data_IF_045779404130
#
_entry.id   IF_045779404130
#
_cell.length_a   1.000
_cell.length_b   1.000
_cell.length_c   1.000
_cell.angle_alpha   90.00
_cell.angle_beta   90.00
_cell.angle_gamma   90.00
#
_symmetry.space_group_name_H-M   'P 1'
#
loop_
_entity.id
_entity.type
_entity.pdbx_description
1 polymer ?
#
# COMPACT_ATOMS: atom_id res chain seq x y z
N UNK A 1 -10.03 22.44 -18.89
CA UNK A 1 -8.93 21.89 -19.93
C UNK A 1 -8.79 20.87 -18.98
N UNK A 2 -8.80 19.88 -19.06
CA UNK A 2 -8.09 18.75 -19.12
C UNK A 2 -6.91 18.55 -19.23
N UNK A 3 -6.18 18.10 -18.44
CA UNK A 3 -4.86 18.25 -18.38
C UNK A 3 -4.44 17.59 -19.09
N UNK A 4 -3.99 17.05 -20.44
CA UNK A 4 -3.72 16.00 -21.50
C UNK A 4 -2.13 15.18 -20.93
N UNK A 5 -1.83 15.72 -19.86
CA UNK A 5 -0.48 15.73 -19.39
C UNK A 5 -0.01 15.46 -17.83
N UNK A 6 -1.62 14.96 -16.94
CA UNK A 6 -1.39 15.08 -15.42
C UNK A 6 -1.53 13.57 -15.42
N UNK A 7 -0.89 12.56 -14.55
CA UNK A 7 -0.20 11.53 -14.28
C UNK A 7 -0.88 11.60 -12.41
N UNK A 8 -1.92 10.58 -12.42
CA UNK A 8 -2.19 10.90 -11.10
C UNK A 8 -1.63 10.13 -9.93
N UNK A 9 -1.21 10.77 -8.99
CA UNK A 9 -0.52 9.85 -7.95
C UNK A 9 -1.34 9.24 -7.23
N UNK A 10 -1.18 7.78 -7.11
CA UNK A 10 -1.26 6.61 -6.59
C UNK A 10 -0.62 6.42 -5.55
N UNK A 11 -1.50 6.66 -4.11
CA UNK A 11 -0.54 5.66 -2.61
C UNK A 11 -0.58 3.90 -3.22
N UNK A 12 0.35 3.37 -2.88
CA UNK A 12 0.53 1.76 -2.91
C UNK A 12 1.29 1.00 -1.27
N UNK A 13 -0.23 0.71 -0.89
CA UNK A 13 0.03 -0.12 0.45
C UNK A 13 1.25 -1.01 0.19
N UNK A 14 2.18 -0.93 1.39
CA UNK A 14 3.41 -1.76 1.51
C UNK A 14 3.07 -3.14 2.32
N UNK A 15 3.61 -4.37 2.25
CA UNK A 15 3.28 -5.31 3.13
C UNK A 15 4.86 -5.24 3.83
N UNK A 16 4.59 -6.16 5.35
CA UNK A 16 6.17 -6.64 5.82
C UNK A 16 6.57 -8.05 6.01
N UNK A 17 7.58 -7.95 5.50
CA UNK A 17 8.50 -9.20 5.27
C UNK A 17 9.95 -8.87 6.54
N UNK A 18 10.60 -10.05 6.27
CA UNK A 18 11.96 -10.63 7.28
C UNK A 18 12.81 -10.88 6.54
N UNK A 19 13.64 -9.80 5.79
CA UNK A 19 14.73 -9.82 4.83
C UNK A 19 16.03 -10.19 5.65
N UNK A 20 16.68 -11.36 5.66
CA UNK A 20 18.15 -11.01 6.26
C UNK A 20 18.55 -10.61 7.77
N UNK A 21 17.30 -11.04 8.16
CA UNK A 21 16.97 -10.44 9.84
C UNK A 21 16.43 -9.06 10.24
N UNK A 22 16.17 -8.25 9.12
CA UNK A 22 15.57 -7.43 9.25
C UNK A 22 14.10 -7.56 8.65
N UNK A 23 13.22 -6.63 9.64
CA UNK A 23 12.26 -6.18 9.11
C UNK A 23 11.86 -5.45 7.98
N UNK A 24 11.11 -5.32 6.70
CA UNK A 24 11.48 -4.75 6.03
C UNK A 24 10.37 -4.25 5.17
N UNK A 25 9.70 -3.23 4.50
CA UNK A 25 8.57 -2.88 4.44
C UNK A 25 8.78 -3.37 2.59
N UNK A 26 7.57 -3.88 2.41
CA UNK A 26 8.01 -4.56 0.47
C UNK A 26 6.85 -4.44 -0.37
N UNK A 27 7.55 -4.04 -1.78
CA UNK A 27 6.58 -3.82 -2.95
C UNK A 27 6.78 -4.12 -3.84
N UNK A 28 5.54 -5.34 -4.31
CA UNK A 28 6.60 -5.97 -5.65
C UNK A 28 6.23 -5.44 -7.01
N UNK A 29 7.03 -5.49 -7.63
CA UNK A 29 7.18 -4.55 -9.00
C UNK A 29 5.88 -4.48 -10.01
N UNK A 30 5.73 -5.61 -9.76
CA UNK A 30 4.38 -6.47 -11.24
C UNK A 30 3.16 -5.21 -10.97
N UNK A 31 3.06 -4.92 -9.67
CA UNK A 31 1.96 -3.92 -8.83
C UNK A 31 2.32 -2.53 -10.05
N UNK A 32 3.88 -2.07 -9.01
CA UNK A 32 4.19 -0.86 -9.79
C UNK A 32 4.07 -0.44 -11.41
N UNK A 33 4.17 -1.40 -12.10
CA UNK A 33 4.26 -1.55 -13.51
C UNK A 33 3.23 -1.70 -13.83
N UNK A 34 1.99 -2.33 -13.37
CA UNK A 34 0.64 -2.20 -14.31
C UNK A 34 0.41 -0.09 -13.93
N UNK A 35 0.43 0.39 -12.39
CA UNK A 35 0.15 1.98 -12.64
C UNK A 35 0.89 2.34 -13.47
N UNK A 36 2.49 2.10 -13.45
CA UNK A 36 2.56 2.99 -14.56
C UNK A 36 2.34 3.05 -15.93
N UNK A 37 2.55 1.63 -16.44
CA UNK A 37 1.68 1.37 -17.90
C UNK A 37 -0.02 2.02 -18.15
N UNK A 38 -0.77 1.99 -16.80
CA UNK A 38 -1.65 2.39 -16.67
C UNK A 38 -2.01 4.24 -17.04
N UNK A 39 -0.45 4.56 -16.84
CA UNK A 39 -0.43 5.91 -16.65
C UNK A 39 -0.20 6.81 -15.52
N UNK A 40 -0.37 6.37 -14.41
CA UNK A 40 -0.12 6.69 -13.26
C UNK A 40 1.15 6.77 -12.50
N UNK A 41 1.37 8.13 -11.37
CA UNK A 41 2.68 7.49 -10.62
C UNK A 41 2.62 7.15 -8.90
N UNK A 42 3.29 5.97 -8.72
CA UNK A 42 2.80 5.32 -7.63
C UNK A 42 4.13 5.89 -6.74
N UNK A 43 3.41 5.56 -5.40
CA UNK A 43 4.56 6.32 -4.31
C UNK A 43 3.80 5.07 -3.58
N UNK A 44 5.11 4.47 -3.08
CA UNK A 44 4.80 3.57 -1.64
C UNK A 44 4.73 3.87 -0.35
N UNK A 45 3.90 3.40 0.39
CA UNK A 45 2.91 3.97 1.47
C UNK A 45 3.54 2.79 2.85
N UNK A 46 4.65 3.32 3.75
CA UNK A 46 5.19 2.55 4.54
C UNK A 46 3.88 2.58 5.71
N UNK A 47 3.79 1.71 6.45
CA UNK A 47 2.71 1.15 7.60
C UNK A 47 3.14 2.12 8.51
N UNK A 48 4.01 2.70 9.32
CA UNK A 48 3.96 3.98 9.80
C UNK A 48 2.92 5.37 9.32
N UNK A 49 2.58 5.65 8.21
CA UNK A 49 1.89 6.41 7.81
C UNK A 49 0.55 5.98 8.18
N UNK A 50 0.32 5.00 8.49
CA UNK A 50 -1.15 4.95 9.22
C UNK A 50 -1.76 5.30 10.53
N UNK A 51 -0.60 6.12 11.38
CA UNK A 51 -0.52 7.37 11.77
C UNK A 51 -1.86 8.51 12.17
N UNK A 52 -3.14 8.86 12.10
CA UNK A 52 -3.74 9.63 11.92
C UNK A 52 -3.52 11.18 11.48
N UNK A 53 -2.50 11.76 12.25
CA UNK A 53 -2.42 12.96 11.53
C UNK A 53 -1.44 12.98 10.31
N UNK A 54 -0.19 12.09 10.11
CA UNK A 54 0.11 11.66 9.07
C UNK A 54 -0.44 11.33 7.92
N UNK A 55 -1.70 10.25 7.68
CA UNK A 55 -2.44 9.60 7.34
C UNK A 55 -3.40 11.56 6.99
N UNK A 56 -3.82 11.88 7.71
CA UNK A 56 -4.53 13.13 7.42
C UNK A 56 -3.50 14.30 6.49
N UNK A 57 -2.40 14.39 6.49
CA UNK A 57 -1.49 15.28 6.16
C UNK A 57 -1.42 14.76 4.49
N UNK A 58 -1.39 13.35 4.22
CA UNK A 58 -1.05 12.59 2.83
C UNK A 58 -1.90 12.04 2.24
N UNK A 59 -3.24 12.30 2.37
CA UNK A 59 -4.42 12.05 1.70
C UNK A 59 -4.52 13.12 0.92
N UNK A 60 -4.52 14.03 0.58
CA UNK A 60 -5.01 15.19 -0.26
C UNK A 60 -4.63 15.29 -1.10
N UNK A 61 -2.71 14.68 -1.29
CA UNK A 61 -2.07 14.62 -2.09
C UNK A 61 -2.04 13.58 -2.83
N UNK A 62 -3.30 12.53 -2.65
CA UNK A 62 -3.11 11.14 -3.31
C UNK A 62 -4.48 11.07 -4.32
N UNK A 63 -4.51 11.02 -5.76
CA UNK A 63 -5.79 10.93 -6.44
C UNK A 63 -6.03 9.24 -6.49
N UNK A 64 -5.43 8.58 -6.22
CA UNK A 64 -5.89 7.43 -5.97
C UNK A 64 -5.31 6.38 -4.70
N UNK A 65 -5.44 5.39 -4.25
CA UNK A 65 -5.17 4.55 -3.45
C UNK A 65 -4.84 3.21 -4.02
N UNK A 66 -4.37 2.49 -4.15
CA UNK A 66 -4.06 0.80 -4.46
C UNK A 66 -3.62 -0.18 -3.50
N UNK A 67 -4.24 -1.17 -3.65
CA UNK A 67 -4.18 -2.50 -2.63
C UNK A 67 -3.48 -3.53 -2.85
N UNK A 68 -2.27 -3.67 -3.27
CA UNK A 68 -1.98 -4.95 -3.52
C UNK A 68 -2.13 -6.34 -2.90
N UNK A 69 -2.20 -7.34 -3.88
CA UNK A 69 -2.09 -8.47 -2.63
C UNK A 69 -0.91 -9.10 -2.35
N UNK A 70 -1.25 -9.59 -1.25
CA UNK A 70 -0.08 -10.01 -0.30
C UNK A 70 -0.33 -11.75 -0.44
N UNK A 71 1.07 -12.42 0.53
CA UNK A 71 0.27 -13.91 1.19
C UNK A 71 -0.30 -13.92 2.84
N UNK A 72 0.01 -12.39 2.71
CA UNK A 72 -0.59 -12.84 4.37
C UNK A 72 -2.23 -12.34 4.09
N UNK A 73 -2.89 -13.20 5.40
CA UNK A 73 -3.83 -12.38 5.59
C UNK A 73 -4.78 -11.17 6.36
N UNK A 74 -6.27 -11.12 6.45
CA UNK A 74 -6.34 -10.39 7.05
C UNK A 74 -6.83 -11.13 8.75
N UNK A 75 -5.99 -10.19 9.99
CA UNK A 75 -6.65 -11.14 11.00
C UNK A 75 -8.00 -11.17 11.81
N UNK A 76 -8.41 -12.43 11.83
CA UNK A 76 -9.66 -12.84 12.39
C UNK A 76 -10.87 -12.06 12.77
N UNK A 77 -9.77 -11.42 14.14
CA UNK A 77 -10.34 -10.43 15.16
C UNK A 77 -11.07 -9.13 14.11
N UNK A 78 -10.27 -8.53 13.04
CA UNK A 78 -10.81 -7.63 12.14
C UNK A 78 -12.24 -7.46 11.77
N UNK A 79 -12.80 -9.48 11.52
CA UNK A 79 -14.44 -9.07 11.44
C UNK A 79 -15.15 -10.04 12.13
N UNK A 80 -14.69 -10.23 13.30
CA UNK A 80 -15.27 -10.38 14.58
C UNK A 80 -15.00 -11.98 14.61
N UNK A 81 -13.89 -12.91 14.11
CA UNK A 81 -13.71 -14.56 14.51
C UNK A 81 -12.42 -14.46 14.91
N UNK A 82 -12.39 -15.63 15.82
CA UNK A 82 -11.19 -16.04 16.08
C UNK A 82 -10.53 -16.75 15.65
N UNK A 83 -9.07 -16.83 15.42
CA UNK A 83 -8.11 -18.11 14.79
C UNK A 83 -6.65 -17.70 15.03
N UNK A 84 -6.02 -18.38 14.82
CA UNK A 84 -4.44 -18.25 15.22
C UNK A 84 -4.22 -18.48 13.29
N UNK A 85 -3.39 -17.13 13.18
CA UNK A 85 -2.65 -17.51 12.10
C UNK A 85 -1.11 -16.74 12.59
N UNK A 86 -0.32 -18.56 12.29
CA UNK A 86 0.97 -17.91 12.60
C UNK A 86 1.94 -16.82 11.81
N UNK A 87 1.42 -16.03 10.83
CA UNK A 87 2.65 -15.67 10.14
C UNK A 87 1.50 -14.20 9.78
N UNK A 88 0.12 -13.89 10.59
CA UNK A 88 -0.52 -12.93 10.58
C UNK A 88 -0.14 -11.65 11.31
#
# INVERSE_FOLDING_TARGET
>A
MENIMYKPVIGVVMCRNRLKGHQTQTLQEKYLNAIVNAGGVPIALPHALAEPELLSALLPKLDGIYLPGSPSNVQPHLYGENGDEPDA
#
